data_IF_764035116112
#
_entry.id   IF_764035116112
#
_cell.length_a   1.000
_cell.length_b   1.000
_cell.length_c   1.000
_cell.angle_alpha   90.00
_cell.angle_beta   90.00
_cell.angle_gamma   90.00
#
_symmetry.space_group_name_H-M   'P 1'
#
loop_
_entity.id
_entity.type
_entity.pdbx_description
1 polymer ?
#
# COMPACT_ATOMS: atom_id res chain seq x y z
N UNK A 1 7.87 -4.78 -18.81
CA UNK A 1 6.84 -3.48 -18.28
C UNK A 1 5.50 -3.96 -18.26
N UNK A 2 4.48 -3.22 -17.38
CA UNK A 2 3.31 -3.80 -17.29
C UNK A 2 2.56 -1.90 -17.44
N UNK A 3 0.84 -2.07 -17.79
CA UNK A 3 0.28 -0.70 -18.15
C UNK A 3 0.12 -0.42 -17.16
N UNK A 4 0.48 -0.11 -15.61
CA UNK A 4 0.55 0.16 -14.64
C UNK A 4 1.83 0.95 -15.05
N UNK A 5 3.03 0.65 -15.13
CA UNK A 5 4.33 1.15 -14.87
C UNK A 5 4.41 1.83 -16.12
N UNK A 6 3.84 2.01 -17.22
CA UNK A 6 3.82 2.58 -18.25
C UNK A 6 2.73 4.16 -17.78
N UNK A 7 1.91 3.88 -17.09
CA UNK A 7 1.15 5.21 -16.86
C UNK A 7 1.32 5.87 -15.49
N UNK A 8 2.67 5.30 -14.82
CA UNK A 8 3.03 6.00 -13.49
C UNK A 8 4.35 6.54 -14.37
N UNK A 9 5.25 5.95 -15.17
CA UNK A 9 6.12 7.10 -15.80
C UNK A 9 5.71 8.27 -16.67
N UNK A 10 4.25 8.80 -17.18
CA UNK A 10 3.87 9.57 -17.83
C UNK A 10 3.84 11.09 -17.24
N UNK A 11 4.12 12.41 -17.95
CA UNK A 11 3.92 13.60 -17.43
C UNK A 11 3.28 13.81 -16.34
N UNK A 12 1.40 12.97 -16.72
CA UNK A 12 0.28 12.88 -15.58
C UNK A 12 0.32 12.09 -14.66
N UNK A 13 1.54 10.86 -14.73
CA UNK A 13 1.59 9.78 -13.61
C UNK A 13 2.49 10.12 -12.92
N UNK A 14 2.81 11.03 -12.55
CA UNK A 14 3.85 11.51 -10.89
C UNK A 14 2.80 11.87 -10.10
N UNK A 15 1.52 12.65 -10.43
CA UNK A 15 0.37 12.78 -9.21
C UNK A 15 -0.21 11.73 -9.28
N UNK A 16 -0.56 10.99 -9.97
CA UNK A 16 -1.74 9.81 -9.64
C UNK A 16 -0.45 8.57 -9.14
N UNK A 17 1.20 8.77 -9.06
CA UNK A 17 1.91 8.08 -8.14
C UNK A 17 1.68 8.56 -6.74
N UNK A 18 1.54 10.15 -6.55
CA UNK A 18 1.48 10.67 -5.19
C UNK A 18 0.20 10.16 -4.61
N UNK A 19 -0.67 10.27 -5.20
CA UNK A 19 -2.18 10.15 -5.08
C UNK A 19 -2.27 8.26 -4.68
N UNK A 20 -1.43 7.10 -5.17
CA UNK A 20 -1.45 6.16 -5.46
C UNK A 20 -0.76 5.99 -4.10
N UNK A 21 0.87 6.46 -3.81
CA UNK A 21 1.48 6.12 -2.63
C UNK A 21 0.70 6.95 -1.06
N UNK A 22 -0.22 7.77 -0.84
CA UNK A 22 -0.66 8.28 -0.18
C UNK A 22 -1.78 7.64 0.17
N UNK A 23 -2.86 6.91 -0.64
CA UNK A 23 -3.80 5.97 -0.32
C UNK A 23 -2.99 4.54 0.43
N UNK A 24 -1.86 3.97 -0.35
CA UNK A 24 -1.32 2.86 0.35
C UNK A 24 -1.02 3.07 1.46
N UNK A 25 -0.32 4.21 2.19
CA UNK A 25 0.28 4.71 3.92
C UNK A 25 -1.02 5.41 4.12
N UNK A 26 -2.16 5.44 4.18
CA UNK A 26 -3.29 5.47 4.90
C UNK A 26 -3.81 4.02 4.85
N UNK A 27 -3.90 3.30 4.51
CA UNK A 27 -4.55 1.72 4.30
C UNK A 27 -3.71 1.07 5.46
N UNK A 28 -1.84 1.26 5.07
CA UNK A 28 -1.20 0.88 5.77
C UNK A 28 -1.73 1.45 7.68
N UNK A 29 -1.57 2.65 7.46
CA UNK A 29 -1.98 3.44 8.70
C UNK A 29 -2.60 2.84 9.81
N UNK A 30 -4.00 2.58 8.38
CA UNK A 30 -5.41 1.87 8.93
C UNK A 30 -5.15 0.37 9.68
N UNK A 31 -4.45 -0.14 9.13
CA UNK A 31 -4.06 -1.67 9.52
C UNK A 31 -3.42 -1.67 10.68
N UNK A 32 -2.76 -0.83 11.12
CA UNK A 32 -1.49 -0.82 12.01
C UNK A 32 -2.29 -0.58 12.99
N UNK A 33 -3.30 0.65 13.59
CA UNK A 33 -4.19 0.88 14.11
C UNK A 33 -4.95 0.45 14.57
N UNK A 34 -5.93 -1.29 13.75
CA UNK A 34 -6.41 -2.17 13.81
C UNK A 34 -5.53 -3.22 15.03
N UNK A 35 -4.78 -3.48 14.53
CA UNK A 35 -3.66 -4.10 15.18
C UNK A 35 -3.51 -3.62 16.59
N UNK A 36 -3.09 -2.22 16.74
CA UNK A 36 -2.69 -1.99 18.33
C UNK A 36 -3.73 -1.90 18.85
N UNK A 37 -5.14 -1.74 18.39
CA UNK A 37 -6.17 -2.00 19.19
C UNK A 37 -6.60 -3.17 19.78
N UNK A 38 -5.45 -4.09 19.28
CA UNK A 38 -6.20 -5.54 19.82
C UNK A 38 -7.47 -6.05 18.69
N UNK A 39 -6.71 -7.63 18.52
CA UNK A 39 -8.30 -8.22 17.21
C UNK A 39 -7.89 -9.71 17.90
N UNK A 40 -8.55 -10.67 17.57
CA UNK A 40 -8.41 -11.95 17.54
C UNK A 40 -7.19 -12.56 16.45
N UNK A 41 -6.67 -13.73 16.88
CA UNK A 41 -5.98 -14.67 16.50
C UNK A 41 -5.56 -14.71 15.23
N UNK A 42 -7.63 -15.04 14.57
CA UNK A 42 -7.60 -15.15 12.97
C UNK A 42 -7.29 -13.64 12.24
N UNK A 43 -7.85 -12.36 13.03
CA UNK A 43 -7.96 -11.31 12.44
C UNK A 43 -6.60 -10.59 12.45
N UNK A 44 -5.64 -11.13 13.65
CA UNK A 44 -4.33 -10.57 13.84
C UNK A 44 -3.33 -11.32 12.10
N UNK A 45 -3.61 -12.46 12.03
CA UNK A 45 -2.87 -12.90 10.93
C UNK A 45 -3.14 -12.49 9.57
N UNK A 46 -4.65 -12.56 9.12
CA UNK A 46 -5.35 -11.36 8.18
C UNK A 46 -4.75 -10.39 7.93
N UNK A 47 -4.54 -9.19 8.96
CA UNK A 47 -4.34 -7.64 9.12
C UNK A 47 -2.99 -7.78 9.02
N UNK A 48 -2.13 -8.78 9.39
CA UNK A 48 -0.39 -8.52 9.57
C UNK A 48 -0.12 -8.86 7.81
N UNK A 49 -1.02 -9.89 6.91
CA UNK A 49 -0.51 -10.27 5.65
C UNK A 49 -0.77 -8.87 4.79
N UNK A 50 -2.00 -8.29 5.55
CA UNK A 50 -2.39 -7.06 4.63
C UNK A 50 -1.91 -5.87 4.62
N UNK A 51 -1.07 -5.63 6.17
CA UNK A 51 0.29 -4.88 6.06
C UNK A 51 1.41 -4.91 5.22
N UNK A 52 2.15 -6.37 5.51
CA UNK A 52 2.42 -7.04 4.68
C UNK A 52 3.23 -6.55 2.91
N UNK A 53 1.67 -7.10 2.65
CA UNK A 53 1.42 -6.89 0.64
C UNK A 53 1.24 -4.96 0.85
N UNK A 54 0.69 -4.38 1.51
CA UNK A 54 0.54 -2.66 1.32
C UNK A 54 2.38 -2.34 1.18
N UNK A 55 2.84 -2.85 2.67
CA UNK A 55 4.63 -2.77 2.29
C UNK A 55 4.87 -3.17 0.99
N UNK A 56 5.17 -4.08 0.68
CA UNK A 56 5.54 -4.77 -1.10
C UNK A 56 5.01 -3.96 -1.80
N UNK A 57 3.76 -3.56 -1.63
CA UNK A 57 3.05 -2.47 -2.97
C UNK A 57 3.53 -1.15 -2.94
N UNK A 58 3.80 -0.26 -1.76
CA UNK A 58 4.43 0.42 -1.78
C UNK A 58 5.89 0.86 -2.26
N UNK A 59 6.65 -0.45 -2.17
CA UNK A 59 8.19 -0.48 -2.77
C UNK A 59 8.21 -0.51 -4.07
N UNK A 60 7.21 -1.67 -4.67
CA UNK A 60 7.31 -1.68 -6.50
C UNK A 60 6.99 -0.57 -7.17
N UNK A 61 5.86 0.58 -5.95
CA UNK A 61 5.45 1.75 -6.76
C UNK A 61 6.88 2.85 -6.59
N UNK A 62 7.29 2.58 -5.11
CA UNK A 62 8.82 3.53 -5.51
C UNK A 62 9.38 3.32 -6.33
N UNK A 63 9.99 2.03 -6.89
CA UNK A 63 10.72 1.46 -7.11
C UNK A 63 10.64 1.91 -9.04
N UNK A 64 9.69 2.11 -9.16
CA UNK A 64 8.97 1.98 -11.29
C UNK A 64 9.18 3.99 -11.32
#
# INVERSE_FOLDING_TARGET
MTNLEQRLQSESGHEQKEAILLKFEQAQSAVKRKLDHGCSPQQYQVLLKQHEAYQAALNVIQAV
#
